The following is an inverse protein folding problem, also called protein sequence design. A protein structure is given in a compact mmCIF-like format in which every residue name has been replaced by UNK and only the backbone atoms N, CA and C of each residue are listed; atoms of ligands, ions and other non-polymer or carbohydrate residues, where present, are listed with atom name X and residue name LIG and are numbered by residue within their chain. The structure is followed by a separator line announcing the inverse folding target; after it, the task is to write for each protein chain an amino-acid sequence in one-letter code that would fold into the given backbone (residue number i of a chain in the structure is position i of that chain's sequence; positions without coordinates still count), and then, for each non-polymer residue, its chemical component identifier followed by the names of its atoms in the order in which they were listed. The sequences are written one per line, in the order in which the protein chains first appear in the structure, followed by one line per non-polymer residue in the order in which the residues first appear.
data_IF_305917111432
#
_entry.id   IF_305917111432
#
_cell.length_a   1.000
_cell.length_b   1.000
_cell.length_c   1.000
_cell.angle_alpha   90.00
_cell.angle_beta   90.00
_cell.angle_gamma   90.00
#
_symmetry.space_group_name_H-M   'P 1'
#
loop_
_entity.id
_entity.type
_entity.pdbx_description
1 polymer ?
#
# COMPACT_ATOMS: atom_id res chain seq x y z
N UNK A 1 33.68 -61.93 -35.78
CA UNK A 1 32.99 -61.35 -36.92
C UNK A 1 31.96 -62.33 -37.90
N UNK A 2 30.41 -61.51 -37.39
CA UNK A 2 29.11 -62.08 -38.60
C UNK A 2 29.38 -61.01 -39.32
N UNK A 3 29.64 -61.28 -40.63
CA UNK A 3 28.94 -60.67 -41.77
C UNK A 3 27.65 -61.03 -42.70
N UNK A 4 27.45 -59.97 -43.13
CA UNK A 4 26.18 -59.55 -43.97
C UNK A 4 25.83 -59.12 -45.02
N UNK A 5 24.91 -59.18 -45.51
CA UNK A 5 24.34 -58.45 -46.52
C UNK A 5 24.85 -56.45 -46.35
N UNK A 6 24.65 -56.33 -45.25
CA UNK A 6 24.84 -55.01 -44.99
C UNK A 6 26.47 -54.95 -44.81
N UNK A 7 27.20 -55.66 -44.77
CA UNK A 7 28.65 -55.70 -44.96
C UNK A 7 28.70 -55.67 -47.04
N UNK A 8 28.14 -55.96 -47.43
CA UNK A 8 28.36 -56.27 -48.76
C UNK A 8 28.33 -57.57 -49.41
N UNK A 9 28.53 -58.77 -48.52
CA UNK A 9 27.99 -60.25 -49.03
C UNK A 9 26.93 -60.34 -50.21
N UNK A 10 27.25 -61.32 -51.02
CA UNK A 10 25.96 -61.89 -51.49
C UNK A 10 25.22 -62.45 -50.81
N UNK A 11 23.95 -61.96 -50.52
CA UNK A 11 22.57 -62.77 -49.59
C UNK A 11 22.91 -64.58 -49.88
N UNK A 12 21.82 -64.73 -49.46
CA UNK A 12 21.57 -66.31 -48.99
C UNK A 12 22.64 -66.77 -48.72
N UNK A 13 22.35 -68.49 -49.21
CA UNK A 13 23.00 -69.60 -48.31
C UNK A 13 24.24 -69.89 -48.90
N UNK A 14 25.37 -70.18 -48.16
CA UNK A 14 26.53 -70.48 -48.62
C UNK A 14 26.71 -72.02 -49.02
N UNK A 15 26.73 -72.44 -50.27
CA UNK A 15 26.57 -74.09 -50.23
C UNK A 15 28.23 -74.40 -50.61
N UNK A 16 28.98 -73.34 -50.82
CA UNK A 16 30.73 -73.66 -50.84
C UNK A 16 31.25 -72.82 -50.81
N UNK A 17 32.95 -72.53 -49.99
CA UNK A 17 33.77 -72.06 -49.23
C UNK A 17 35.09 -72.73 -49.90
N UNK A 18 35.61 -71.55 -50.96
CA UNK A 18 37.03 -71.90 -50.91
C UNK A 18 38.16 -70.65 -50.88
N UNK A 19 39.63 -70.97 -50.54
CA UNK A 19 40.60 -70.09 -50.51
C UNK A 19 41.68 -70.32 -51.55
N UNK A 20 41.67 -69.08 -52.40
CA UNK A 20 42.83 -69.31 -53.26
C UNK A 20 44.26 -68.77 -52.64
N UNK A 21 44.95 -69.17 -54.06
CA UNK A 21 46.77 -68.84 -53.85
C UNK A 21 47.25 -67.91 -53.02
N UNK A 22 46.59 -66.81 -53.41
CA UNK A 22 46.71 -65.22 -52.61
C UNK A 22 45.76 -65.39 -51.47
N UNK A 23 45.39 -65.77 -51.20
CA UNK A 23 44.44 -66.00 -49.21
C UNK A 23 43.40 -65.59 -49.42
N UNK A 24 42.58 -64.82 -50.62
CA UNK A 24 41.12 -64.53 -50.81
C UNK A 24 40.41 -65.91 -50.40
N UNK A 25 39.45 -65.21 -49.63
CA UNK A 25 38.20 -66.42 -49.33
C UNK A 25 37.07 -66.35 -50.41
N UNK A 26 36.37 -66.89 -51.18
CA UNK A 26 35.76 -67.09 -51.93
C UNK A 26 34.15 -67.97 -51.36
N UNK A 27 32.92 -67.52 -51.26
CA UNK A 27 31.86 -67.84 -51.24
C UNK A 27 30.69 -68.45 -52.04
N UNK A 28 30.53 -69.36 -52.67
CA UNK A 28 29.65 -69.78 -53.57
C UNK A 28 28.08 -69.82 -52.47
N UNK A 29 27.50 -68.59 -52.92
CA UNK A 29 25.82 -68.34 -52.73
C UNK A 29 24.88 -68.17 -53.47
N UNK A 30 23.83 -69.06 -53.32
CA UNK A 30 22.55 -69.42 -54.43
C UNK A 30 22.13 -67.35 -54.74
N UNK A 31 22.77 -66.62 -54.67
CA UNK A 31 22.31 -65.35 -55.60
C UNK A 31 23.89 -64.63 -56.04
N UNK A 32 24.81 -65.79 -55.71
CA UNK A 32 26.62 -64.97 -56.58
C UNK A 32 27.39 -65.67 -56.04
N UNK A 33 28.42 -64.84 -56.44
CA UNK A 33 29.72 -65.13 -55.69
C UNK A 33 30.25 -63.98 -54.71
N UNK A 34 30.69 -64.47 -53.54
CA UNK A 34 31.21 -63.03 -53.04
C UNK A 34 32.68 -63.35 -52.67
N UNK A 35 33.69 -62.30 -53.01
CA UNK A 35 35.52 -62.52 -52.37
C UNK A 35 35.60 -61.49 -51.51
N UNK A 36 36.28 -62.48 -50.44
CA UNK A 36 36.65 -61.81 -49.34
C UNK A 36 38.08 -61.61 -48.76
N UNK A 37 39.16 -60.45 -49.15
CA UNK A 37 40.19 -60.56 -49.06
C UNK A 37 39.93 -60.29 -47.07
N UNK A 38 40.80 -61.01 -46.52
CA UNK A 38 41.21 -60.86 -45.17
C UNK A 38 42.37 -59.90 -44.45
N UNK A 39 42.03 -58.37 -44.53
CA UNK A 39 42.55 -57.68 -44.35
C UNK A 39 42.46 -57.80 -42.36
N UNK A 40 44.01 -57.08 -42.12
CA UNK A 40 43.69 -56.72 -40.86
C UNK A 40 42.61 -56.04 -39.93
N UNK A 41 42.24 -56.64 -39.31
CA UNK A 41 41.15 -55.27 -38.47
C UNK A 41 41.31 -54.16 -38.19
N UNK A 42 40.36 -53.00 -38.84
CA UNK A 42 40.74 -51.79 -39.23
C UNK A 42 41.17 -51.12 -37.44
N UNK A 43 42.61 -50.14 -37.35
CA UNK A 43 42.63 -50.13 -35.91
C UNK A 43 41.47 -49.06 -35.07
N UNK A 44 41.63 -49.73 -34.28
CA UNK A 44 40.38 -48.90 -33.26
C UNK A 44 40.53 -47.40 -33.59
N UNK A 45 39.20 -46.70 -33.92
CA UNK A 45 39.60 -45.22 -33.93
C UNK A 45 37.86 -44.69 -33.08
N UNK A 46 38.36 -43.87 -32.34
CA UNK A 46 36.98 -43.10 -31.42
C UNK A 46 36.42 -42.30 -32.15
N UNK A 47 35.00 -42.02 -32.52
CA UNK A 47 34.23 -41.55 -33.08
C UNK A 47 34.12 -39.95 -32.96
N UNK A 48 34.32 -39.14 -33.74
CA UNK A 48 33.90 -37.79 -33.06
C UNK A 48 32.35 -37.67 -32.67
N UNK A 49 32.02 -36.79 -31.80
CA UNK A 49 31.12 -36.14 -31.28
C UNK A 49 30.77 -34.79 -31.47
N UNK A 50 29.50 -34.59 -31.80
CA UNK A 50 29.45 -32.80 -32.14
C UNK A 50 27.56 -32.59 -31.40
N UNK A 51 27.86 -31.71 -30.78
CA UNK A 51 26.51 -30.68 -30.51
C UNK A 51 25.79 -30.24 -32.21
N UNK A 52 24.68 -30.34 -32.39
CA UNK A 52 23.86 -30.36 -33.23
C UNK A 52 22.79 -28.95 -32.96
N UNK A 53 22.27 -29.20 -31.76
CA UNK A 53 21.09 -28.12 -31.42
C UNK A 53 21.06 -27.91 -30.08
N UNK A 54 20.59 -26.63 -29.63
CA UNK A 54 20.66 -26.50 -28.20
C UNK A 54 19.18 -25.71 -28.03
N UNK A 55 18.22 -25.93 -26.87
CA UNK A 55 17.58 -24.78 -26.52
C UNK A 55 17.43 -24.82 -25.06
N UNK A 56 17.06 -23.47 -24.63
CA UNK A 56 16.81 -23.05 -23.62
C UNK A 56 15.31 -22.67 -23.75
N UNK A 57 14.34 -22.95 -23.01
CA UNK A 57 13.00 -22.90 -22.62
C UNK A 57 12.27 -22.90 -24.13
N UNK A 58 12.81 -23.85 -24.81
CA UNK A 58 11.61 -23.96 -26.11
C UNK A 58 12.79 -22.81 -27.31
N UNK A 59 13.70 -22.04 -26.87
CA UNK A 59 14.21 -20.79 -27.08
C UNK A 59 15.24 -21.38 -27.65
N UNK A 60 15.37 -21.74 -29.16
CA UNK A 60 16.83 -22.14 -29.79
C UNK A 60 17.90 -21.17 -29.23
N UNK A 61 19.25 -21.68 -29.11
CA UNK A 61 20.60 -20.98 -28.79
C UNK A 61 21.46 -21.08 -29.94
N UNK A 62 22.40 -20.23 -30.62
CA UNK A 62 23.31 -20.36 -31.20
C UNK A 62 24.29 -21.48 -31.32
N UNK A 63 24.08 -22.14 -32.10
CA UNK A 63 25.26 -23.66 -32.81
C UNK A 63 25.52 -23.08 -34.04
N UNK A 64 26.98 -24.09 -34.89
CA UNK A 64 27.22 -24.05 -35.94
C UNK A 64 26.24 -24.87 -36.36
N UNK A 65 25.68 -24.97 -37.73
CA UNK A 65 24.88 -25.91 -38.52
C UNK A 65 25.91 -27.27 -38.37
N UNK A 66 27.03 -26.92 -38.59
CA UNK A 66 27.80 -27.99 -39.20
C UNK A 66 27.76 -28.67 -38.04
N UNK A 67 27.60 -28.52 -36.65
CA UNK A 67 27.78 -29.16 -35.34
C UNK A 67 29.27 -28.57 -34.66
N UNK A 68 29.24 -28.21 -33.24
CA UNK A 68 30.22 -27.63 -32.54
C UNK A 68 30.48 -28.76 -30.97
N UNK A 69 31.98 -28.91 -31.44
CA UNK A 69 32.64 -30.03 -29.92
C UNK A 69 32.54 -29.02 -28.77
N UNK A 70 32.27 -27.34 -28.68
CA UNK A 70 32.42 -26.69 -27.32
C UNK A 70 31.59 -25.63 -27.62
N UNK A 71 30.94 -25.46 -26.56
CA UNK A 71 29.73 -24.18 -27.10
C UNK A 71 29.83 -23.48 -25.71
N UNK A 72 30.40 -22.42 -25.59
CA UNK A 72 31.09 -21.51 -24.56
C UNK A 72 30.27 -20.50 -24.20
N UNK A 73 30.51 -20.24 -23.17
CA UNK A 73 30.05 -18.68 -22.52
C UNK A 73 28.09 -18.12 -22.70
N UNK A 74 27.72 -19.27 -22.40
CA UNK A 74 25.96 -18.76 -22.86
C UNK A 74 25.77 -18.56 -21.55
N UNK A 75 24.70 -17.69 -21.19
CA UNK A 75 24.34 -17.07 -19.81
C UNK A 75 22.84 -17.10 -20.00
N UNK A 76 22.02 -18.25 -19.59
CA UNK A 76 20.29 -18.12 -19.34
C UNK A 76 19.82 -17.16 -18.25
N UNK A 77 18.66 -16.84 -18.61
CA UNK A 77 17.92 -15.81 -17.81
C UNK A 77 17.47 -16.78 -16.56
N UNK A 78 17.00 -16.24 -15.27
CA UNK A 78 16.46 -16.73 -14.60
C UNK A 78 15.43 -17.73 -14.57
N UNK A 79 14.70 -17.50 -15.79
CA UNK A 79 13.57 -18.11 -15.98
C UNK A 79 13.82 -19.80 -17.05
N UNK A 80 15.09 -19.31 -17.87
CA UNK A 80 15.81 -20.15 -18.81
C UNK A 80 16.11 -21.70 -17.85
N UNK A 81 15.27 -22.41 -17.27
CA UNK A 81 15.84 -23.43 -16.42
C UNK A 81 15.45 -24.67 -16.59
N UNK A 82 15.02 -24.98 -18.07
CA UNK A 82 14.87 -26.13 -18.84
C UNK A 82 15.38 -26.00 -20.18
N UNK A 83 16.98 -27.22 -20.09
CA UNK A 83 17.51 -26.99 -21.12
C UNK A 83 17.68 -28.60 -22.05
N UNK A 84 17.57 -28.40 -23.47
CA UNK A 84 17.40 -29.70 -24.36
C UNK A 84 18.75 -29.29 -25.21
N UNK A 85 19.57 -30.32 -25.20
CA UNK A 85 20.46 -30.96 -26.29
C UNK A 85 20.67 -31.51 -26.82
N UNK A 86 21.02 -31.58 -28.15
CA UNK A 86 20.97 -32.41 -29.24
C UNK A 86 22.19 -32.56 -29.78
N UNK A 87 22.88 -33.76 -30.09
CA UNK A 87 23.92 -34.09 -30.38
C UNK A 87 24.43 -35.84 -31.62
N UNK A 88 25.09 -35.47 -32.14
CA UNK A 88 25.36 -36.81 -32.94
C UNK A 88 26.83 -37.02 -32.95
N UNK A 89 26.86 -38.37 -32.92
CA UNK A 89 27.94 -39.08 -33.49
C UNK A 89 28.64 -39.53 -34.99
N UNK A 90 29.65 -39.32 -35.22
CA UNK A 90 29.97 -39.68 -36.49
C UNK A 90 30.51 -41.19 -36.66
N UNK A 91 29.79 -41.76 -37.34
CA UNK A 91 30.76 -42.97 -37.59
C UNK A 91 30.12 -43.43 -38.64
N UNK A 92 30.46 -43.74 -39.88
CA UNK A 92 30.68 -44.06 -41.07
C UNK A 92 30.64 -46.06 -41.40
N UNK A 93 31.02 -46.57 -40.50
CA UNK A 93 31.70 -47.58 -40.37
C UNK A 93 30.12 -48.56 -40.75
N UNK A 94 30.42 -50.13 -42.15
CA UNK A 94 29.01 -50.44 -42.27
C UNK A 94 28.86 -51.40 -40.72
N UNK A 95 26.90 -50.98 -40.64
CA UNK A 95 26.78 -52.14 -39.32
C UNK A 95 27.09 -50.73 -37.79
N UNK A 96 27.39 -50.33 -37.84
CA UNK A 96 28.25 -49.66 -36.62
C UNK A 96 26.69 -48.76 -35.78
N UNK A 97 26.66 -49.57 -34.66
CA UNK A 97 25.51 -48.81 -34.00
C UNK A 97 26.24 -48.08 -32.99
N UNK A 98 26.06 -46.28 -32.71
CA UNK A 98 26.57 -45.50 -32.16
C UNK A 98 25.94 -45.73 -30.37
N UNK A 99 26.45 -45.88 -29.44
CA UNK A 99 25.50 -45.09 -28.04
C UNK A 99 26.42 -43.89 -27.61
N UNK A 100 25.74 -43.67 -26.72
CA UNK A 100 26.06 -42.13 -26.19
C UNK A 100 26.01 -42.35 -24.39
N UNK A 101 27.19 -41.62 -23.62
CA UNK A 101 27.39 -41.27 -22.56
C UNK A 101 27.27 -39.63 -22.39
N UNK A 102 26.17 -39.05 -21.53
CA UNK A 102 26.44 -38.21 -21.02
C UNK A 102 26.63 -37.47 -19.57
N UNK A 103 26.72 -36.68 -19.00
CA UNK A 103 27.20 -36.20 -17.71
C UNK A 103 26.48 -34.65 -17.65
N UNK A 104 26.18 -33.94 -16.80
CA UNK A 104 25.84 -32.41 -16.46
C UNK A 104 26.37 -32.16 -14.93
N UNK A 105 27.93 -31.94 -15.28
CA UNK A 105 28.41 -30.92 -14.17
C UNK A 105 27.86 -29.87 -13.38
N UNK A 106 27.47 -30.30 -12.35
CA UNK A 106 26.79 -29.32 -11.02
C UNK A 106 25.14 -29.98 -10.84
N UNK A 107 24.80 -31.06 -11.46
CA UNK A 107 23.85 -31.85 -11.17
C UNK A 107 24.17 -33.72 -11.15
N UNK A 108 25.31 -33.65 -12.03
CA UNK A 108 24.90 -35.46 -11.66
C UNK A 108 26.83 -35.38 -11.70
N UNK A 109 26.32 -36.73 -11.20
CA UNK A 109 27.99 -37.75 -10.17
C UNK A 109 28.57 -38.04 -10.98
N UNK A 110 27.93 -39.13 -11.87
CA UNK A 110 28.61 -39.71 -12.81
C UNK A 110 28.38 -39.97 -13.90
N UNK A 111 29.13 -40.42 -15.22
CA UNK A 111 28.16 -40.35 -16.64
C UNK A 111 26.96 -41.51 -16.69
N UNK A 112 26.07 -41.19 -17.51
CA UNK A 112 24.83 -41.90 -17.50
C UNK A 112 25.14 -43.36 -18.53
N UNK A 113 24.11 -44.77 -18.32
CA UNK A 113 24.18 -45.42 -19.07
C UNK A 113 24.42 -45.31 -20.37
N UNK A 114 25.21 -45.84 -20.76
CA UNK A 114 25.14 -45.93 -23.09
C UNK A 114 23.44 -46.20 -23.56
N UNK A 115 23.30 -44.86 -23.94
CA UNK A 115 21.57 -44.79 -24.86
C UNK A 115 22.36 -44.78 -26.09
N UNK A 116 21.06 -45.19 -27.17
CA UNK A 116 20.96 -44.62 -28.43
C UNK A 116 20.41 -43.47 -28.50
N UNK A 117 19.49 -42.85 -27.50
CA UNK A 117 18.98 -41.19 -27.44
C UNK A 117 20.35 -40.61 -27.85
N UNK A 118 19.55 -39.55 -28.82
CA UNK A 118 20.73 -38.23 -29.05
C UNK A 118 20.31 -37.21 -28.78
N UNK A 119 19.35 -36.81 -27.81
CA UNK A 119 19.02 -36.07 -27.50
C UNK A 119 18.33 -36.24 -25.78
N UNK A 120 19.84 -35.23 -24.77
CA UNK A 120 19.57 -34.95 -23.15
C UNK A 120 17.97 -33.59 -22.98
N UNK A 121 17.53 -34.22 -22.11
CA UNK A 121 16.70 -32.93 -21.50
C UNK A 121 16.60 -32.53 -19.65
N UNK A 122 17.17 -31.69 -19.56
CA UNK A 122 17.14 -31.46 -17.79
C UNK A 122 16.24 -30.14 -17.81
N UNK A 123 15.35 -30.79 -16.84
CA UNK A 123 14.29 -30.17 -16.17
C UNK A 123 14.31 -29.23 -15.04
N UNK A 124 14.22 -27.50 -14.95
CA UNK A 124 14.39 -27.30 -13.48
C UNK A 124 15.45 -27.30 -12.85
N UNK A 125 16.42 -27.03 -13.43
CA UNK A 125 17.73 -26.43 -13.10
C UNK A 125 18.04 -25.42 -12.20
N UNK A 126 18.36 -25.06 -11.26
CA UNK A 126 18.82 -24.41 -10.30
C UNK A 126 19.51 -23.13 -10.71
N UNK A 127 19.49 -22.15 -10.29
CA UNK A 127 20.23 -20.90 -10.67
C UNK A 127 21.91 -21.18 -10.30
N UNK A 128 22.46 -21.24 -11.38
CA UNK A 128 24.08 -21.82 -10.96
C UNK A 128 24.86 -22.19 -12.30
N UNK A 129 26.21 -22.72 -12.23
CA UNK A 129 27.27 -22.76 -13.44
C UNK A 129 26.70 -24.14 -13.41
N UNK A 130 26.70 -24.30 -15.30
CA UNK A 130 27.05 -25.92 -15.35
C UNK A 130 27.81 -26.42 -16.44
N UNK A 131 28.15 -27.73 -16.76
CA UNK A 131 28.71 -27.84 -17.91
C UNK A 131 28.02 -29.23 -18.32
N UNK A 132 27.55 -29.73 -19.43
CA UNK A 132 27.14 -30.70 -19.68
C UNK A 132 28.45 -30.98 -20.74
N UNK A 133 28.81 -32.57 -20.62
CA UNK A 133 29.51 -33.39 -21.42
C UNK A 133 28.88 -34.59 -22.19
N UNK A 134 29.10 -34.90 -23.12
CA UNK A 134 28.63 -36.36 -24.41
C UNK A 134 29.85 -36.96 -24.52
N UNK A 135 29.48 -37.95 -25.00
CA UNK A 135 30.76 -39.20 -25.40
C UNK A 135 29.77 -39.90 -26.41
N UNK A 136 30.36 -40.19 -27.55
CA UNK A 136 29.71 -41.62 -28.36
C UNK A 136 30.77 -42.55 -28.01
N UNK A 137 30.44 -43.85 -27.97
CA UNK A 137 30.71 -45.54 -27.62
C UNK A 137 29.95 -46.22 -28.86
N UNK A 138 31.29 -46.34 -29.49
CA UNK A 138 31.59 -47.27 -30.86
C UNK A 138 31.41 -48.95 -30.45
N UNK A 139 30.90 -49.23 -31.61
CA UNK A 139 30.89 -50.58 -31.04
C UNK A 139 31.30 -51.92 -30.75
N UNK A 140 33.05 -50.99 -30.62
CA UNK A 140 33.74 -51.61 -29.92
C UNK A 140 34.15 -51.45 -28.42
N UNK A 141 33.16 -50.65 -27.76
CA UNK A 141 33.04 -50.07 -26.67
C UNK A 141 33.89 -49.09 -26.36
N UNK A 142 34.79 -48.37 -27.44
CA UNK A 142 35.71 -47.23 -27.19
C UNK A 142 34.68 -45.87 -27.45
N UNK A 143 35.03 -45.09 -26.23
CA UNK A 143 34.55 -43.57 -25.98
C UNK A 143 35.22 -42.51 -26.76
N UNK A 144 34.42 -41.87 -27.34
CA UNK A 144 35.59 -40.66 -28.15
C UNK A 144 36.49 -40.04 -27.28
N UNK A 145 37.49 -39.67 -27.74
CA UNK A 145 38.89 -39.14 -27.25
C UNK A 145 38.46 -37.77 -26.88
N UNK A 146 38.04 -36.80 -27.48
CA UNK A 146 37.51 -35.80 -26.62
C UNK A 146 35.74 -35.84 -26.12
N UNK A 147 35.20 -35.76 -25.18
CA UNK A 147 33.80 -35.45 -25.44
C UNK A 147 33.65 -33.97 -25.94
N UNK A 148 32.50 -33.65 -26.61
CA UNK A 148 31.98 -32.40 -26.68
C UNK A 148 31.24 -31.87 -25.01
N UNK A 149 31.35 -30.67 -25.35
CA UNK A 149 30.92 -29.89 -24.14
C UNK A 149 29.55 -28.46 -24.09
N UNK A 150 29.17 -28.41 -23.55
CA UNK A 150 28.18 -27.04 -23.94
C UNK A 150 28.63 -26.53 -22.21
N UNK A 151 28.95 -25.19 -22.12
CA UNK A 151 29.25 -25.07 -20.55
C UNK A 151 28.23 -23.40 -20.55
N UNK A 152 27.32 -23.63 -19.71
CA UNK A 152 25.97 -22.20 -19.23
C UNK A 152 25.86 -21.86 -17.91
N UNK A 153 25.68 -20.61 -17.37
CA UNK A 153 25.09 -20.37 -16.48
C UNK A 153 23.81 -19.92 -16.77
N UNK A 154 23.23 -19.99 -15.60
CA UNK A 154 21.69 -19.79 -15.38
C UNK A 154 21.43 -18.36 -14.01
N UNK A 155 21.34 -17.57 -14.42
CA UNK A 155 21.49 -16.30 -13.95
C UNK A 155 20.10 -16.53 -12.18
N UNK A 156 20.65 -15.94 -11.27
CA UNK A 156 19.76 -16.48 -10.18
C UNK A 156 18.64 -14.85 -10.52
N UNK A 157 17.68 -15.15 -10.03
CA UNK A 157 16.36 -14.24 -10.37
C UNK A 157 16.64 -12.96 -8.98
N UNK A 158 16.41 -12.01 -9.41
CA UNK A 158 16.29 -10.77 -8.60
C UNK A 158 16.51 -10.62 -7.27
N UNK A 159 15.28 -11.53 -6.98
CA UNK A 159 14.52 -11.37 -5.02
C UNK A 159 15.71 -11.81 -4.69
N UNK A 160 16.44 -13.31 -5.00
CA UNK A 160 17.45 -14.04 -4.14
C UNK A 160 18.97 -13.48 -4.04
N UNK A 161 18.79 -12.00 -5.17
CA UNK A 161 19.75 -11.14 -4.51
C UNK A 161 20.23 -10.68 -2.98
N UNK A 162 21.29 -10.53 -3.20
CA UNK A 162 21.90 -10.03 -1.37
C UNK A 162 21.07 -8.13 -1.11
N UNK A 163 21.11 -7.53 -2.46
CA UNK A 163 21.07 -6.22 -2.67
C UNK A 163 19.60 -5.99 -2.54
N UNK A 164 18.78 -6.94 -2.81
CA UNK A 164 17.58 -6.71 -2.89
C UNK A 164 16.63 -6.93 -1.38
N UNK A 165 17.29 -7.99 -1.19
CA UNK A 165 16.93 -8.01 0.32
C UNK A 165 17.30 -7.51 1.48
N UNK A 166 18.25 -6.59 1.03
CA UNK A 166 18.38 -5.08 1.63
C UNK A 166 17.64 -4.67 1.93
N UNK A 167 17.52 -3.46 0.43
CA UNK A 167 16.75 -2.83 0.01
C UNK A 167 14.85 -3.29 0.59
N UNK A 168 14.70 -4.62 0.26
CA UNK A 168 13.41 -5.04 1.06
C UNK A 168 13.40 -4.53 2.73
N UNK A 169 14.52 -5.23 3.27
CA UNK A 169 14.48 -4.84 4.85
C UNK A 169 14.69 -3.35 5.02
N UNK A 170 15.02 -2.68 4.35
CA UNK A 170 15.24 -1.05 4.32
C UNK A 170 13.89 -0.74 4.34
N UNK A 171 13.12 -1.10 3.02
CA UNK A 171 11.47 -0.71 3.43
C UNK A 171 10.89 -1.04 4.37
N UNK A 172 10.63 -2.22 4.89
CA UNK A 172 10.04 -2.93 5.69
C UNK A 172 10.28 -2.17 6.74
N UNK A 173 11.21 -1.76 7.52
CA UNK A 173 12.42 -0.94 8.31
C UNK A 173 11.70 0.44 8.39
N UNK A 174 11.40 0.97 7.21
CA UNK A 174 11.26 2.82 6.71
C UNK A 174 9.70 2.49 7.27
N UNK A 175 8.94 1.49 6.72
CA UNK A 175 7.01 1.32 6.83
C UNK A 175 6.45 0.86 8.12
N UNK A 176 7.57 0.18 9.13
CA UNK A 176 7.22 -0.05 10.41
C UNK A 176 7.97 1.33 10.70
N UNK A 177 8.61 2.34 10.60
CA UNK A 177 9.18 3.40 11.57
C UNK A 177 8.14 4.41 10.95
N UNK A 178 7.54 4.38 9.86
CA UNK A 178 6.50 5.40 9.83
C UNK A 178 5.24 5.08 10.52
N UNK A 179 4.46 3.72 10.44
CA UNK A 179 3.79 3.71 11.27
C UNK A 179 3.57 3.67 12.75
N UNK A 180 4.97 3.80 12.82
CA UNK A 180 5.00 3.98 14.85
C UNK A 180 5.09 5.41 14.97
N UNK A 181 6.22 6.03 14.03
CA UNK A 181 5.66 7.69 13.69
C UNK A 181 4.01 8.26 14.02
N UNK A 182 3.57 8.09 13.02
CA UNK A 182 1.91 8.01 12.94
C UNK A 182 1.17 7.58 14.22
N UNK A 183 1.25 6.67 14.94
CA UNK A 183 0.79 6.00 16.28
C UNK A 183 1.23 6.73 17.07
N UNK A 184 2.81 7.19 17.44
CA UNK A 184 2.37 8.27 18.69
C UNK A 184 2.53 9.67 18.47
N UNK A 185 2.40 9.92 16.80
CA UNK A 185 1.42 11.44 17.16
C UNK A 185 0.04 11.29 17.22
N UNK A 186 -0.42 10.65 17.32
CA UNK A 186 -2.11 9.85 17.17
C UNK A 186 -2.41 10.27 18.84
N UNK A 187 -1.36 9.28 19.45
CA UNK A 187 -1.39 9.15 21.21
C UNK A 187 -1.15 10.53 21.65
N UNK A 188 -0.35 11.56 21.25
CA UNK A 188 -0.08 12.55 21.84
C UNK A 188 -1.46 13.47 21.58
N UNK A 189 -1.52 13.76 20.17
CA UNK A 189 -2.91 14.60 19.71
C UNK A 189 -3.99 14.26 20.96
N UNK A 190 -4.35 12.65 21.13
CA UNK A 190 -5.09 12.29 22.26
C UNK A 190 -5.01 13.16 23.60
N UNK A 191 -3.78 12.77 23.72
CA UNK A 191 -2.84 13.39 25.50
C UNK A 191 -3.22 14.72 25.86
N UNK A 192 -2.84 15.69 24.37
CA UNK A 192 -2.58 16.75 24.63
C UNK A 192 -4.91 17.22 24.29
N UNK A 193 -5.27 17.19 23.91
CA UNK A 193 -6.79 16.63 24.00
C UNK A 193 -7.43 16.96 25.46
N UNK A 194 -7.68 15.81 25.99
CA UNK A 194 -7.47 15.10 27.47
C UNK A 194 -6.82 16.03 28.39
N UNK A 195 -6.16 17.01 28.20
CA UNK A 195 -5.04 17.90 29.05
C UNK A 195 -5.91 19.29 28.96
N UNK A 196 -6.52 19.35 28.04
CA UNK A 196 -7.04 20.83 27.75
C UNK A 196 -8.27 20.73 28.11
N UNK A 197 -9.02 19.88 27.91
CA UNK A 197 -10.27 19.65 28.21
C UNK A 197 -10.33 19.59 29.97
N UNK A 198 -9.39 19.00 31.03
CA UNK A 198 -8.99 18.67 31.70
C UNK A 198 -8.95 19.78 32.44
N UNK A 199 -8.07 21.09 31.80
CA UNK A 199 -7.97 22.69 32.54
C UNK A 199 -9.49 23.44 31.92
N UNK A 200 -9.81 23.18 31.15
CA UNK A 200 -11.10 24.24 30.66
C UNK A 200 -12.20 23.89 31.72
N UNK A 201 -12.50 22.70 32.33
CA UNK A 201 -12.96 21.90 33.23
C UNK A 201 -12.74 22.28 34.91
N UNK A 202 -11.59 22.55 35.08
CA UNK A 202 -10.96 22.87 36.13
C UNK A 202 -11.43 24.71 36.37
N UNK A 203 -10.90 25.47 35.16
CA UNK A 203 -11.30 26.64 35.43
C UNK A 203 -12.59 27.46 35.68
N UNK A 204 -12.98 26.75 34.78
CA UNK A 204 -15.21 27.38 34.12
C UNK A 204 -15.80 26.81 35.38
N UNK A 205 -15.42 25.22 35.74
CA UNK A 205 -16.14 24.38 37.59
C UNK A 205 -15.50 25.00 38.49
N UNK A 206 -14.32 25.32 39.05
CA UNK A 206 -14.06 25.89 39.64
C UNK A 206 -14.11 27.00 40.09
N UNK A 207 -14.55 28.25 39.42
CA UNK A 207 -14.39 29.79 40.06
C UNK A 207 -16.07 29.52 40.62
N UNK A 208 -16.59 28.59 39.22
CA UNK A 208 -18.43 28.62 39.98
C UNK A 208 -18.74 28.24 41.14
N UNK A 209 -18.06 26.73 41.35
CA UNK A 209 -17.98 26.33 42.69
C UNK A 209 -17.48 27.18 44.06
N UNK A 210 -17.02 27.90 43.37
CA UNK A 210 -15.91 28.70 44.58
C UNK A 210 -16.94 29.93 45.02
N UNK A 211 -17.74 30.65 43.75
CA UNK A 211 -18.25 31.22 44.48
C UNK A 211 -20.03 30.56 45.24
N UNK A 212 -20.48 29.96 44.67
CA UNK A 212 -21.54 28.85 45.31
C UNK A 212 -20.99 28.87 46.91
N UNK A 213 -19.68 28.52 46.69
CA UNK A 213 -19.47 27.99 48.37
C UNK A 213 -19.48 29.71 49.18
N UNK A 214 -19.23 30.59 48.89
CA UNK A 214 -19.14 32.05 49.61
C UNK A 214 -20.71 32.47 49.18
N UNK A 215 -21.51 32.29 48.50
CA UNK A 215 -22.90 32.66 48.41
C UNK A 215 -23.03 31.74 49.41
N UNK A 216 -23.48 30.49 50.25
CA UNK A 216 -24.18 29.53 50.71
C UNK A 216 -23.46 30.20 52.00
N UNK A 217 -22.11 31.08 52.13
CA UNK A 217 -21.74 31.13 53.74
C UNK A 217 -22.50 32.25 54.14
N UNK A 218 -22.28 33.11 53.00
CA UNK A 218 -23.23 34.74 53.39
C UNK A 218 -24.72 34.58 53.63
N UNK A 219 -25.24 33.24 53.35
CA UNK A 219 -26.54 32.59 53.17
C UNK A 219 -26.54 31.87 54.89
N UNK A 220 -25.63 31.22 55.79
CA UNK A 220 -25.75 30.75 56.58
C UNK A 220 -25.27 31.89 57.48
N UNK A 221 -24.71 32.79 57.29
CA UNK A 221 -24.22 34.38 58.13
C UNK A 221 -25.31 34.97 58.05
N UNK A 222 -26.46 34.80 57.59
CA UNK A 222 -27.35 35.96 57.66
C UNK A 222 -28.22 35.76 58.74
N UNK A 223 -28.87 36.80 59.12
CA UNK A 223 -29.90 36.76 60.29
C UNK A 223 -31.03 36.17 60.40
N UNK A 224 -31.97 35.85 60.93
CA UNK A 224 -33.38 35.70 60.91
C UNK A 224 -34.30 36.37 59.88
N UNK A 225 -34.25 38.16 60.24
CA UNK A 225 -34.96 38.82 59.21
C UNK A 225 -33.65 39.25 58.26
N UNK A 226 -32.84 38.88 57.87
CA UNK A 226 -32.25 39.49 56.35
C UNK A 226 -32.86 38.65 55.36
N UNK A 227 -33.09 39.43 54.23
CA UNK A 227 -33.66 38.65 52.89
C UNK A 227 -32.22 38.03 52.24
N UNK A 228 -32.45 36.59 52.34
CA UNK A 228 -31.30 35.54 51.40
C UNK A 228 -31.65 35.04 49.99
N UNK A 229 -33.28 36.11 50.09
CA UNK A 229 -33.39 35.63 48.52
C UNK A 229 -32.72 35.92 47.09
N UNK A 230 -31.93 37.11 47.57
CA UNK A 230 -31.18 37.38 46.51
C UNK A 230 -29.93 36.64 45.98
N UNK A 231 -28.97 36.07 47.30
CA UNK A 231 -27.89 35.04 47.07
C UNK A 231 -28.54 33.97 47.01
N UNK A 232 -29.31 33.00 47.23
CA UNK A 232 -30.71 32.06 46.74
C UNK A 232 -30.67 31.92 45.26
N UNK A 233 -31.41 32.98 44.66
CA UNK A 233 -31.41 33.21 43.60
C UNK A 233 -30.03 33.41 42.62
N UNK A 234 -29.36 33.92 42.76
CA UNK A 234 -27.74 34.28 42.33
C UNK A 234 -27.34 33.19 41.99
N UNK A 235 -27.39 31.96 43.57
CA UNK A 235 -26.62 30.37 43.37
C UNK A 235 -27.06 30.14 42.62
N UNK A 236 -28.85 29.87 42.29
CA UNK A 236 -29.68 29.23 41.25
C UNK A 236 -29.18 29.56 40.34
N UNK A 237 -28.72 30.44 39.54
CA UNK A 237 -28.51 30.95 38.44
C UNK A 237 -27.33 30.10 37.86
N UNK A 238 -26.11 30.52 38.93
CA UNK A 238 -24.89 30.37 38.88
C UNK A 238 -24.46 28.42 38.81
N UNK A 239 -25.57 27.68 39.45
CA UNK A 239 -25.95 26.41 39.22
C UNK A 239 -26.28 26.23 37.50
N UNK A 240 -27.20 26.46 37.65
CA UNK A 240 -27.51 26.57 36.35
C UNK A 240 -26.64 26.90 34.55
N UNK A 241 -26.09 27.93 34.88
CA UNK A 241 -24.88 28.52 34.27
C UNK A 241 -23.80 27.31 33.82
N UNK A 242 -23.51 26.78 35.49
CA UNK A 242 -22.49 26.22 35.06
C UNK A 242 -22.82 24.45 34.49
N UNK A 243 -24.37 24.08 34.96
CA UNK A 243 -24.47 22.62 34.08
C UNK A 243 -24.62 23.04 32.29
N UNK A 244 -25.46 24.14 32.20
CA UNK A 244 -24.91 24.62 30.60
C UNK A 244 -23.84 24.72 30.41
N UNK A 245 -22.97 25.26 30.92
CA UNK A 245 -21.50 25.46 30.34
C UNK A 245 -20.81 23.95 30.14
N UNK A 246 -21.53 22.71 31.24
CA UNK A 246 -20.60 21.38 31.20
C UNK A 246 -20.95 20.71 30.00
N UNK A 247 -22.51 20.89 29.40
CA UNK A 247 -23.40 20.38 28.22
C UNK A 247 -22.44 21.09 27.29
N UNK A 248 -22.27 22.41 27.15
CA UNK A 248 -21.43 22.92 25.82
C UNK A 248 -19.89 22.17 25.70
N UNK A 249 -19.47 21.96 26.61
CA UNK A 249 -17.90 21.60 26.57
C UNK A 249 -18.03 19.89 26.42
N UNK A 250 -19.05 18.84 26.76
CA UNK A 250 -19.47 17.57 26.48
C UNK A 250 -19.71 17.43 24.95
N UNK A 251 -20.36 18.44 24.61
CA UNK A 251 -20.89 18.67 23.08
C UNK A 251 -19.78 19.10 22.18
N UNK A 252 -19.16 19.68 22.51
CA UNK A 252 -17.47 20.42 21.80
C UNK A 252 -16.40 19.40 21.64
N UNK A 253 -16.63 18.21 22.62
CA UNK A 253 -15.65 17.09 22.95
C UNK A 253 -16.15 15.91 22.03
N UNK A 254 -17.34 15.43 21.84
CA UNK A 254 -17.79 14.98 21.11
C UNK A 254 -17.24 14.72 19.53
N UNK A 255 -16.64 13.68 19.06
CA UNK A 255 -16.22 13.19 17.92
C UNK A 255 -16.91 13.05 17.14
N UNK A 256 -17.92 12.41 17.46
CA UNK A 256 -19.27 12.01 16.54
C UNK A 256 -20.19 13.35 16.03
N UNK A 257 -19.92 14.55 16.31
CA UNK A 257 -20.51 15.60 16.14
C UNK A 257 -19.47 16.77 15.19
N UNK A 258 -18.43 16.51 14.73
CA UNK A 258 -17.68 17.07 13.89
C UNK A 258 -18.02 17.48 12.74
N UNK A 259 -19.26 17.51 12.26
CA UNK A 259 -19.51 17.61 11.06
C UNK A 259 -20.65 19.00 11.17
N UNK A 260 -20.56 19.50 9.63
CA UNK A 260 -20.93 21.01 9.62
C UNK A 260 -22.87 21.01 10.21
N UNK A 261 -23.16 19.55 9.78
CA UNK A 261 -24.30 19.07 9.66
C UNK A 261 -24.80 19.29 11.47
N UNK A 262 -23.95 18.85 12.07
CA UNK A 262 -24.19 19.07 13.61
C UNK A 262 -24.05 20.18 14.15
N UNK A 263 -23.28 20.97 14.26
CA UNK A 263 -23.45 22.18 14.48
C UNK A 263 -24.29 23.09 14.14
N UNK A 264 -24.86 23.22 13.05
CA UNK A 264 -26.16 23.62 12.46
C UNK A 264 -27.66 23.32 12.86
N UNK A 265 -27.95 22.27 13.16
CA UNK A 265 -28.75 21.47 13.64
C UNK A 265 -28.73 22.17 15.46
N UNK A 266 -27.87 21.84 15.82
CA UNK A 266 -27.69 22.69 17.09
C UNK A 266 -27.90 23.94 17.61
N UNK A 267 -27.44 24.78 16.16
CA UNK A 267 -27.80 26.00 16.37
C UNK A 267 -29.09 26.61 16.00
N UNK A 268 -30.00 26.06 14.77
CA UNK A 268 -31.68 25.66 14.60
C UNK A 268 -32.26 25.80 15.85
N UNK A 269 -31.82 24.24 16.72
CA UNK A 269 -32.42 24.03 17.83
C UNK A 269 -32.44 25.22 19.06
N UNK A 270 -31.25 25.42 19.51
CA UNK A 270 -31.46 26.35 20.13
C UNK A 270 -31.84 27.76 19.95
N UNK A 271 -31.77 28.58 18.98
CA UNK A 271 -32.52 29.63 18.40
C UNK A 271 -34.15 29.15 18.29
N UNK A 272 -34.38 28.10 17.94
CA UNK A 272 -35.56 28.05 18.22
C UNK A 272 -36.06 28.51 19.72
N UNK A 273 -35.62 27.26 20.79
CA UNK A 273 -35.99 27.20 22.02
C UNK A 273 -35.94 28.51 22.61
N UNK A 274 -34.85 29.39 22.10
CA UNK A 274 -34.68 30.50 22.86
C UNK A 274 -35.67 31.76 22.21
N UNK A 275 -35.61 32.13 21.03
CA UNK A 275 -36.59 32.92 20.26
C UNK A 275 -38.10 32.79 20.26
N UNK A 276 -38.65 31.05 19.52
CA UNK A 276 -40.03 31.18 19.60
C UNK A 276 -40.90 31.49 20.60
N UNK A 277 -40.41 30.89 22.01
CA UNK A 277 -41.52 31.39 23.15
C UNK A 277 -41.88 32.80 23.46
N UNK A 278 -40.88 33.18 22.71
CA UNK A 278 -41.09 35.12 23.11
C UNK A 278 -41.84 35.76 21.47
N UNK A 279 -42.32 34.88 21.22
CA UNK A 279 -42.74 35.25 19.53
C UNK A 279 -42.36 36.02 18.75
N UNK A 280 -40.56 35.71 18.76
CA UNK A 280 -39.94 36.69 17.53
C UNK A 280 -39.96 35.17 16.39
N UNK A 281 -40.48 35.95 15.55
CA UNK A 281 -40.14 34.88 13.97
C UNK A 281 -38.98 35.00 13.72
N UNK A 282 -38.58 33.58 13.19
CA UNK A 282 -37.00 33.12 13.44
C UNK A 282 -37.28 32.36 11.91
N UNK A 283 -35.97 32.62 10.96
CA UNK A 283 -35.86 32.05 9.97
C UNK A 283 -34.17 31.69 10.12
N UNK A 284 -34.14 30.47 9.77
CA UNK A 284 -32.63 30.13 9.88
C UNK A 284 -32.36 29.33 8.41
N UNK A 285 -31.30 30.08 7.77
CA UNK A 285 -30.45 29.68 5.99
C UNK A 285 -29.16 29.04 6.74
N UNK A 286 -29.03 27.98 6.45
CA UNK A 286 -27.96 26.77 6.28
C UNK A 286 -27.67 26.07 4.96
N UNK A 287 -26.28 25.57 4.38
CA UNK A 287 -26.80 24.41 3.65
C UNK A 287 -27.25 23.02 4.08
N UNK A 288 -27.81 22.56 2.96
CA UNK A 288 -28.91 21.53 3.43
C UNK A 288 -28.00 20.31 3.34
N UNK A 289 -28.00 19.96 4.64
CA UNK A 289 -27.96 18.04 4.59
C UNK A 289 -27.38 16.93 4.31
N UNK A 290 -25.94 17.62 3.26
CA UNK A 290 -25.15 16.63 2.39
C UNK A 290 -23.83 16.63 2.17
N UNK A 291 -23.71 17.85 3.18
CA UNK A 291 -21.50 18.36 3.61
C UNK A 291 -21.19 17.71 4.05
N UNK A 292 -20.72 16.52 4.07
CA UNK A 292 -19.30 15.70 4.84
C UNK A 292 -18.37 16.59 5.47
N UNK A 293 -18.29 17.66 5.28
CA UNK A 293 -17.68 18.96 6.31
C UNK A 293 -17.24 18.79 7.46
N UNK A 294 -16.14 18.34 7.62
CA UNK A 294 -15.59 18.39 9.12
C UNK A 294 -15.13 19.72 9.67
N UNK A 295 -15.18 19.98 10.87
CA UNK A 295 -15.16 21.18 11.43
C UNK A 295 -14.14 20.44 12.76
N UNK A 296 -13.07 21.04 13.10
CA UNK A 296 -12.52 21.01 14.20
C UNK A 296 -13.17 21.43 15.68
N UNK A 297 -12.92 20.49 16.29
CA UNK A 297 -13.86 21.05 17.49
C UNK A 297 -13.90 22.26 18.22
N UNK A 298 -12.85 22.79 18.64
CA UNK A 298 -12.31 24.39 18.60
C UNK A 298 -13.22 25.26 17.99
N UNK A 299 -13.04 24.91 16.47
CA UNK A 299 -13.71 26.08 15.92
C UNK A 299 -15.21 25.45 15.76
N UNK A 300 -15.94 24.42 16.11
CA UNK A 300 -17.05 24.30 15.80
C UNK A 300 -17.54 24.79 17.56
N UNK A 301 -16.48 24.66 18.90
CA UNK A 301 -17.25 25.44 20.22
C UNK A 301 -17.20 27.12 19.94
N UNK A 302 -16.77 27.61 18.98
CA UNK A 302 -16.02 28.72 19.57
C UNK A 302 -17.04 29.25 18.78
N UNK A 303 -17.56 29.16 17.22
CA UNK A 303 -18.77 29.59 16.68
C UNK A 303 -20.15 29.32 16.88
N UNK A 304 -20.12 28.34 18.07
CA UNK A 304 -21.64 28.14 18.39
C UNK A 304 -21.48 29.20 20.00
N UNK A 305 -20.65 29.33 20.61
CA UNK A 305 -20.65 30.75 21.95
C UNK A 305 -20.79 31.72 21.16
N UNK A 306 -20.07 32.18 19.91
CA UNK A 306 -20.47 33.74 19.36
C UNK A 306 -22.11 33.46 18.90
N UNK A 307 -22.45 32.31 18.35
CA UNK A 307 -23.71 32.51 18.10
C UNK A 307 -24.79 32.80 19.33
N UNK A 308 -24.90 31.80 20.39
CA UNK A 308 -25.48 31.56 21.47
C UNK A 308 -25.50 32.87 22.16
N UNK A 309 -24.43 33.72 22.22
CA UNK A 309 -24.25 35.15 22.79
C UNK A 309 -25.18 35.88 21.85
N UNK A 310 -25.03 36.04 20.56
CA UNK A 310 -26.06 36.56 19.56
C UNK A 310 -26.94 36.66 19.86
N UNK A 311 -27.87 35.31 19.86
CA UNK A 311 -28.90 35.46 20.38
C UNK A 311 -29.31 35.36 21.32
N UNK A 312 -28.95 35.48 22.76
CA UNK A 312 -28.98 35.81 24.06
C UNK A 312 -29.45 37.39 23.62
N UNK A 313 -28.19 38.19 23.27
CA UNK A 313 -28.58 39.43 22.81
C UNK A 313 -29.57 39.90 22.61
N UNK A 314 -30.40 39.43 21.30
CA UNK A 314 -31.34 39.07 20.60
C UNK A 314 -32.72 39.07 21.99
N UNK A 315 -32.57 38.46 22.23
CA UNK A 315 -33.80 37.96 23.31
C UNK A 315 -33.48 38.88 24.30
N UNK A 316 -32.26 39.48 25.24
CA UNK A 316 -31.92 40.12 26.13
C UNK A 316 -32.29 42.07 25.70
N UNK A 317 -32.52 42.09 24.92
CA UNK A 317 -31.94 43.43 24.58
C UNK A 317 -32.30 44.28 23.63
N UNK A 318 -32.34 43.41 22.03
CA UNK A 318 -33.29 43.96 21.08
C UNK A 318 -34.82 44.33 20.74
N UNK A 319 -35.92 43.73 21.13
CA UNK A 319 -37.04 44.27 21.81
C UNK A 319 -37.70 43.48 19.90
N UNK A 320 -37.13 42.92 19.25
CA UNK A 320 -37.10 42.87 17.87
C UNK A 320 -38.86 41.77 17.64
N UNK A 321 -39.21 41.78 16.38
CA UNK A 321 -40.26 40.75 16.22
C UNK A 321 -39.71 39.86 15.32
N UNK A 322 -38.44 39.96 14.33
CA UNK A 322 -38.26 39.29 13.45
C UNK A 322 -36.53 38.80 13.78
N UNK A 323 -36.12 37.32 13.24
CA UNK A 323 -34.42 37.49 13.69
C UNK A 323 -34.23 36.38 12.70
N UNK A 324 -32.92 36.37 12.00
CA UNK A 324 -32.59 36.06 11.03
C UNK A 324 -31.22 35.44 10.82
N UNK A 325 -30.69 34.51 10.74
CA UNK A 325 -29.60 33.87 10.74
C UNK A 325 -29.24 33.02 9.63
N UNK A 326 -28.49 33.22 9.27
CA UNK A 326 -27.49 33.29 8.19
C UNK A 326 -26.10 32.36 7.87
N UNK A 327 -25.88 30.88 7.60
CA UNK A 327 -24.66 30.58 7.74
C UNK A 327 -24.18 29.97 6.44
N UNK A 328 -23.28 30.21 5.95
CA UNK A 328 -22.43 29.93 4.98
C UNK A 328 -21.10 30.05 4.46
N UNK A 329 -20.89 28.68 3.62
CA UNK A 329 -19.44 28.11 3.47
C UNK A 329 -19.41 28.95 2.21
N UNK A 330 -18.50 30.04 2.09
CA UNK A 330 -18.00 30.77 0.95
C UNK A 330 -16.04 30.47 0.70
N UNK A 331 -15.92 29.65 -0.70
CA UNK A 331 -14.79 29.14 -0.51
C UNK A 331 -14.02 28.35 0.67
N UNK A 332 -13.27 29.18 1.02
CA UNK A 332 -12.38 28.92 1.77
C UNK A 332 -12.87 29.39 3.71
N UNK A 333 -13.68 29.70 3.68
CA UNK A 333 -14.50 30.75 5.01
C UNK A 333 -16.13 30.48 5.11
N UNK A 334 -15.78 30.05 6.34
CA UNK A 334 -17.24 30.76 6.73
C UNK A 334 -18.03 31.64 7.49
N UNK A 335 -18.74 31.85 7.06
CA UNK A 335 -19.42 33.25 7.38
C UNK A 335 -20.86 33.11 7.76
N UNK A 336 -20.69 33.46 9.33
CA UNK A 336 -22.47 33.27 10.21
C UNK A 336 -23.14 34.79 10.29
N UNK A 337 -24.04 35.40 9.90
CA UNK A 337 -24.43 36.12 9.82
C UNK A 337 -25.70 35.96 10.61
N UNK A 338 -25.75 37.10 11.94
CA UNK A 338 -27.12 36.98 13.30
C UNK A 338 -27.78 38.54 13.13
N UNK A 339 -28.82 38.51 12.44
CA UNK A 339 -29.51 40.02 12.35
C UNK A 339 -30.96 39.83 12.83
N UNK A 340 -31.42 41.03 13.92
CA UNK A 340 -32.36 41.33 13.91
C UNK A 340 -33.12 42.40 13.42
N UNK A 341 -34.36 42.59 13.88
CA UNK A 341 -35.21 44.08 13.16
C UNK A 341 -35.42 45.07 14.64
N UNK A 342 -34.58 45.01 15.70
CA UNK A 342 -34.63 45.84 16.94
C UNK A 342 -34.46 47.20 17.04
N UNK A 343 -34.72 47.51 17.91
CA UNK A 343 -34.38 48.97 18.73
C UNK A 343 -33.13 49.34 17.97
N UNK A 344 -31.73 48.91 17.77
CA UNK A 344 -30.35 48.73 17.77
C UNK A 344 -29.79 49.08 18.55
N UNK A 345 -28.05 49.63 18.71
CA UNK A 345 -27.34 50.38 20.15
C UNK A 345 -26.08 50.77 19.58
N UNK A 346 -25.89 51.60 20.22
CA UNK A 346 -24.91 52.96 19.89
C UNK A 346 -23.54 51.65 20.02
N UNK A 347 -22.55 51.08 18.87
CA UNK A 347 -21.44 50.36 19.43
C UNK A 347 -20.05 51.31 19.70
N UNK A 348 -20.27 52.61 20.37
CA UNK A 348 -19.49 53.09 20.04
C UNK A 348 -19.84 53.69 22.13
N UNK A 349 -20.90 53.18 22.23
CA UNK A 349 -20.88 53.10 23.71
C UNK A 349 -20.81 52.10 24.58
N UNK A 350 -19.51 52.49 25.52
CA UNK A 350 -19.29 50.86 26.74
C UNK A 350 -20.74 50.30 27.29
N UNK A 351 -21.20 49.52 26.97
CA UNK A 351 -22.18 48.37 27.35
C UNK A 351 -21.49 48.05 28.58
N UNK A 352 -22.06 48.00 29.73
CA UNK A 352 -21.82 47.22 30.94
C UNK A 352 -21.57 45.97 30.49
N UNK A 353 -21.98 45.09 29.61
CA UNK A 353 -21.59 43.47 29.65
C UNK A 353 -20.43 43.74 28.61
N UNK A 354 -19.28 42.54 29.28
CA UNK A 354 -18.33 41.85 28.64
C UNK A 354 -18.77 40.39 27.74
N UNK A 355 -20.02 40.64 27.06
CA UNK A 355 -19.83 39.92 25.92
C UNK A 355 -19.62 40.21 24.67
N UNK A 356 -19.47 41.58 24.07
CA UNK A 356 -18.95 41.70 22.76
C UNK A 356 -17.59 41.42 22.59
N UNK A 357 -16.75 41.96 23.81
CA UNK A 357 -16.00 42.07 24.14
C UNK A 357 -15.21 40.28 23.94
N UNK A 358 -15.74 39.16 24.50
CA UNK A 358 -15.68 38.13 24.44
C UNK A 358 -15.49 37.64 22.98
N UNK A 359 -16.90 38.29 22.42
CA UNK A 359 -17.39 37.43 20.62
C UNK A 359 -15.76 37.66 20.39
N UNK A 360 -15.36 38.99 20.17
CA UNK A 360 -14.38 40.27 19.85
C UNK A 360 -13.34 38.59 19.91
N UNK A 361 -12.92 38.79 21.13
CA UNK A 361 -11.89 37.71 21.41
C UNK A 361 -12.02 36.22 20.92
N UNK A 362 -13.14 35.67 20.81
CA UNK A 362 -13.30 34.35 20.37
C UNK A 362 -12.90 34.32 18.85
N UNK A 363 -13.52 35.22 18.13
CA UNK A 363 -13.26 35.20 16.45
C UNK A 363 -12.07 35.61 16.42
N UNK A 364 -10.79 36.22 17.01
CA UNK A 364 -9.84 36.44 16.77
C UNK A 364 -8.78 35.23 17.18
N UNK A 365 -9.52 34.22 18.47
CA UNK A 365 -8.73 33.18 18.48
C UNK A 365 -9.10 32.24 17.32
N UNK A 366 -9.77 32.08 16.43
CA UNK A 366 -10.23 31.64 15.59
C UNK A 366 -9.03 32.22 14.08
N UNK A 367 -9.03 33.14 14.14
CA UNK A 367 -7.75 33.60 13.25
C UNK A 367 -9.01 34.39 12.40
N UNK A 368 -10.24 34.81 12.66
CA UNK A 368 -11.36 35.10 12.05
C UNK A 368 -11.44 36.94 12.45
N UNK A 369 -12.65 37.51 11.82
CA UNK A 369 -13.17 38.97 11.99
C UNK A 369 -14.15 38.66 12.98
N UNK A 370 -14.91 39.45 13.72
CA UNK A 370 -16.27 39.68 14.04
C UNK A 370 -16.46 41.16 13.78
N UNK A 371 -17.63 41.41 12.55
CA UNK A 371 -18.37 42.77 12.37
C UNK A 371 -19.71 42.71 13.13
N UNK A 372 -19.93 44.19 13.61
CA UNK A 372 -21.15 44.51 14.36
C UNK A 372 -21.77 45.45 13.73
N UNK A 373 -22.47 45.54 13.01
CA UNK A 373 -23.40 46.87 12.01
C UNK A 373 -24.50 47.04 13.17
N UNK A 374 -24.76 48.31 13.65
CA UNK A 374 -26.21 48.75 14.16
C UNK A 374 -26.51 50.00 13.37
N UNK A 375 -27.98 49.73 12.87
CA UNK A 375 -28.72 50.69 12.08
C UNK A 375 -29.28 51.69 13.12
N UNK A 376 -29.19 52.70 12.63
CA UNK A 376 -29.74 53.90 13.66
C UNK A 376 -30.92 53.85 13.35
N UNK A 377 -31.85 52.61 14.61
CA UNK A 377 -32.94 52.29 14.87
C UNK A 377 -33.76 51.06 13.94
N UNK A 378 -32.90 50.15 12.89
CA UNK A 378 -33.06 49.39 11.82
C UNK A 378 -32.77 47.94 12.26
N UNK A 379 -32.29 47.40 13.62
CA UNK A 379 -31.56 46.43 14.20
C UNK A 379 -30.28 46.50 14.35
N UNK A 380 -29.61 45.01 14.49
CA UNK A 380 -28.16 44.75 14.57
C UNK A 380 -27.91 43.92 13.67
N UNK A 381 -27.18 43.25 13.13
CA UNK A 381 -26.65 42.26 12.41
C UNK A 381 -24.75 42.26 12.53
N UNK A 382 -24.76 41.29 13.48
CA UNK A 382 -23.40 40.11 13.42
C UNK A 382 -22.69 39.46 12.66
N UNK A 383 -21.84 39.63 12.18
CA UNK A 383 -21.30 39.04 11.32
C UNK A 383 -19.84 38.37 11.65
N UNK A 384 -19.55 37.08 11.71
CA UNK A 384 -18.38 36.39 11.81
C UNK A 384 -17.77 35.90 10.42
N UNK A 385 -17.05 35.92 10.16
CA UNK A 385 -16.01 35.22 9.57
C UNK A 385 -14.56 35.22 9.90
N UNK A 386 -14.85 33.15 9.05
CA UNK A 386 -13.34 32.60 9.89
C UNK A 386 -12.82 32.04 9.04
N UNK A 387 -11.84 31.66 8.48
CA UNK A 387 -10.74 30.66 7.78
C UNK A 387 -11.39 29.34 8.27
N UNK A 388 -11.94 28.58 6.86
CA UNK A 388 -11.76 27.12 6.91
C UNK A 388 -10.58 26.84 6.84
N UNK A 389 -9.44 26.52 7.56
CA UNK A 389 -8.05 25.70 7.86
C UNK A 389 -8.08 24.64 7.64
N UNK A 390 -7.79 24.22 6.29
CA UNK A 390 -7.95 22.64 5.48
C UNK A 390 -6.77 22.29 6.66
N UNK A 391 -5.92 22.78 7.51
CA UNK A 391 -4.52 21.83 8.30
C UNK A 391 -4.33 22.18 9.33
N UNK A 392 -4.92 23.22 9.98
CA UNK A 392 -4.12 23.92 11.40
C UNK A 392 -4.33 23.31 12.19
N UNK A 393 -6.32 22.83 12.39
CA UNK A 393 -7.16 21.71 13.37
C UNK A 393 -7.54 20.44 13.05
N UNK A 394 -7.00 20.04 12.09
CA UNK A 394 -7.00 18.64 11.74
C UNK A 394 -5.58 17.89 12.64
N UNK A 395 -5.71 17.66 14.24
CA UNK A 395 -4.89 17.21 14.40
C UNK A 395 -6.18 16.54 16.22
#
# INVERSE_FOLDING_TARGET
MRYTTDDGLSGGSVWDAYRDRLGALWFATDRGISRLIPAPDPVPFASPILITHLWAMGVPQPVSELGETSVEKLKLAPGQNEVRIEFAGLDFRPGGTLRYQYQLEGADRDWSAPTAERTVFYAHLASGTYRFLVRAVNSDGIASARPAAVAFMILPPLWQRTWFLALALLAASGMAWTAHRFRVRRLLEVERLRTRIATDLHDDIGSSLSQIAVLTEVIRQAGPDEPVTEPLTTMGNLSRDLLNSMNDIVWAINPKRDYLADLTSRMRRFAADALTPRGIDFRFAAPDGQDDTRLGGDLRREIFLIFKESVNNIVRHSRCSQAAVQFLMQGAYIRLTVSDNGKGFDPARPDEGNGLANMRLRAARLGGALDIAAGNGLGVTVTLTVPLARGRFAG
#
